data_IF_566905175602
#
_entry.id   IF_566905175602
#
_cell.length_a   1.000
_cell.length_b   1.000
_cell.length_c   1.000
_cell.angle_alpha   90.00
_cell.angle_beta   90.00
_cell.angle_gamma   90.00
#
_symmetry.space_group_name_H-M   'P 1'
#
loop_
_entity.id
_entity.type
_entity.pdbx_description
1 polymer ?
#
# COMPACT_ATOMS: atom_id res chain seq x y z
N UNK A 1 63.25 8.38 -69.02
CA UNK A 1 63.29 7.05 -68.56
C UNK A 1 62.72 7.69 -66.98
N UNK A 2 61.43 6.75 -67.05
CA UNK A 2 60.26 7.12 -66.06
C UNK A 2 60.97 6.19 -64.50
N UNK A 3 61.15 7.15 -63.57
CA UNK A 3 61.47 6.47 -62.33
C UNK A 3 60.84 5.42 -61.72
N UNK A 4 60.88 4.75 -61.95
CA UNK A 4 60.02 3.21 -60.95
C UNK A 4 60.40 3.84 -59.41
N UNK A 5 60.31 4.19 -58.57
CA UNK A 5 60.29 4.52 -57.27
C UNK A 5 58.83 4.08 -56.99
N UNK A 6 58.84 2.60 -56.63
CA UNK A 6 57.96 2.23 -55.49
C UNK A 6 58.09 2.45 -54.09
N UNK A 7 57.83 3.01 -53.68
CA UNK A 7 57.40 3.71 -52.37
C UNK A 7 57.20 2.27 -51.48
N UNK A 8 57.94 1.31 -51.53
CA UNK A 8 57.97 0.21 -50.43
C UNK A 8 57.74 0.99 -49.11
N UNK A 9 56.50 0.23 -48.60
CA UNK A 9 55.97 0.73 -47.33
C UNK A 9 55.18 1.88 -46.81
N UNK A 10 54.76 2.46 -48.51
CA UNK A 10 52.77 3.61 -48.29
C UNK A 10 51.85 2.54 -47.21
N UNK A 11 52.14 3.07 -45.89
CA UNK A 11 50.60 2.54 -45.23
C UNK A 11 49.09 2.90 -45.83
N UNK A 12 48.77 1.97 -46.73
CA UNK A 12 47.42 2.44 -47.50
C UNK A 12 46.13 2.52 -46.85
N UNK A 13 46.50 2.27 -45.08
CA UNK A 13 44.74 2.54 -44.36
C UNK A 13 45.19 3.44 -42.99
N UNK A 14 44.73 4.50 -43.06
CA UNK A 14 44.47 5.58 -41.80
C UNK A 14 42.75 5.69 -41.47
N UNK A 15 42.23 4.15 -41.68
CA UNK A 15 40.96 3.48 -41.55
C UNK A 15 40.81 3.49 -39.85
N UNK A 16 40.17 4.35 -39.09
CA UNK A 16 39.90 3.85 -37.65
C UNK A 16 39.33 2.54 -37.46
N UNK A 17 39.53 1.90 -36.56
CA UNK A 17 39.90 0.08 -36.75
C UNK A 17 38.51 0.07 -36.15
N UNK A 18 37.72 -1.32 -36.12
CA UNK A 18 35.75 -1.24 -36.00
C UNK A 18 35.86 -0.45 -35.08
N UNK A 19 34.82 0.28 -34.36
CA UNK A 19 34.36 0.48 -33.56
C UNK A 19 33.64 -0.59 -32.54
N UNK A 20 34.69 -1.45 -31.53
CA UNK A 20 33.62 -2.14 -31.10
C UNK A 20 32.63 -1.83 -30.14
N UNK A 21 31.51 -1.85 -30.19
CA UNK A 21 30.38 -1.65 -29.53
C UNK A 21 30.91 -1.96 -27.90
N UNK A 22 30.07 -0.87 -26.87
CA UNK A 22 30.19 -0.90 -25.50
C UNK A 22 29.52 -2.17 -25.27
N UNK A 23 29.24 -3.26 -25.67
CA UNK A 23 28.71 -4.27 -25.07
C UNK A 23 29.54 -4.94 -23.90
N UNK A 24 30.35 -4.87 -23.23
CA UNK A 24 31.48 -5.10 -22.49
C UNK A 24 31.69 -4.26 -21.96
N UNK A 25 31.90 -2.86 -21.94
CA UNK A 25 32.52 -1.84 -21.38
C UNK A 25 31.86 -1.62 -19.58
N UNK A 26 30.38 -2.44 -19.94
CA UNK A 26 29.81 -2.19 -18.65
C UNK A 26 29.55 -3.31 -17.68
N UNK A 27 30.48 -4.41 -17.53
CA UNK A 27 30.09 -5.51 -16.93
C UNK A 27 30.19 -4.88 -15.37
N UNK A 28 30.90 -3.61 -15.10
CA UNK A 28 31.04 -3.30 -13.88
C UNK A 28 29.52 -2.64 -13.37
N UNK A 29 28.43 -2.50 -14.72
CA UNK A 29 27.04 -2.04 -14.41
C UNK A 29 26.29 -3.55 -14.51
N UNK A 30 26.65 -4.35 -14.57
CA UNK A 30 26.07 -5.72 -14.63
C UNK A 30 26.46 -6.81 -13.53
N UNK A 31 27.31 -6.01 -12.76
CA UNK A 31 27.90 -6.85 -11.08
C UNK A 31 26.52 -6.36 -10.60
N UNK A 32 26.03 -7.68 -9.68
CA UNK A 32 24.93 -6.87 -9.16
C UNK A 32 25.49 -6.27 -7.96
N UNK A 33 24.47 -5.23 -7.89
CA UNK A 33 24.85 -4.30 -6.38
C UNK A 33 24.25 -5.16 -5.44
N UNK A 34 24.92 -5.64 -4.88
CA UNK A 34 25.08 -6.46 -3.06
C UNK A 34 23.66 -7.21 -3.21
N UNK A 35 22.92 -7.97 -1.86
CA UNK A 35 21.41 -8.45 -2.01
C UNK A 35 20.67 -7.03 -2.24
N UNK A 36 20.30 -6.67 -3.04
CA UNK A 36 19.46 -5.56 -3.33
C UNK A 36 17.88 -6.02 -2.61
N UNK A 37 17.75 -5.75 -1.27
CA UNK A 37 16.85 -6.05 -0.97
C UNK A 37 15.24 -6.85 -1.35
N UNK A 38 14.66 -7.58 -1.11
CA UNK A 38 13.33 -8.10 -1.87
C UNK A 38 13.03 -7.16 -1.93
N UNK A 39 12.11 -6.87 -2.99
CA UNK A 39 10.58 -6.14 -3.89
C UNK A 39 9.66 -5.45 -2.35
N UNK A 40 9.50 -6.61 -1.90
CA UNK A 40 8.64 -6.16 -0.71
C UNK A 40 9.09 -4.64 0.60
N UNK A 41 10.32 -4.94 0.42
CA UNK A 41 11.54 -4.45 1.57
C UNK A 41 11.93 -2.93 1.20
N UNK A 42 11.78 -3.13 -0.55
CA UNK A 42 12.81 -2.31 -1.35
C UNK A 42 11.74 -0.61 -1.07
N UNK A 43 11.80 0.45 -0.30
CA UNK A 43 11.22 1.81 0.05
C UNK A 43 10.76 2.53 -1.71
N UNK A 44 9.49 2.25 -1.81
CA UNK A 44 8.86 3.11 -3.37
C UNK A 44 8.51 2.29 -4.02
N UNK A 45 9.08 0.96 -3.95
CA UNK A 45 8.67 -0.23 -5.04
C UNK A 45 7.37 -0.82 -4.53
N UNK A 46 6.64 -0.89 -5.72
CA UNK A 46 4.97 -1.59 -6.19
C UNK A 46 4.63 -2.55 -5.01
N UNK A 47 5.84 -3.59 -4.85
CA UNK A 47 5.64 -5.20 -3.73
C UNK A 47 5.39 -4.35 -2.48
N UNK A 48 6.56 -3.45 -2.34
CA UNK A 48 6.46 -2.83 -0.59
C UNK A 48 4.83 -1.50 -0.36
N UNK A 49 4.45 -1.02 -1.49
CA UNK A 49 3.18 -0.31 -1.11
C UNK A 49 1.97 -1.47 -1.14
N UNK A 50 2.49 -2.36 -1.73
CA UNK A 50 1.32 -3.97 -1.71
C UNK A 50 1.34 -4.72 -0.09
N UNK A 51 2.38 -4.69 0.11
CA UNK A 51 3.08 -5.51 1.10
C UNK A 51 2.66 -4.87 2.44
N UNK A 52 2.58 -3.34 2.62
CA UNK A 52 2.35 -2.02 3.36
C UNK A 52 0.72 -2.21 3.61
N UNK A 53 -0.20 -2.14 2.56
CA UNK A 53 -1.19 -1.94 2.41
C UNK A 53 -2.10 -3.29 2.90
N UNK A 54 -1.39 -4.60 2.98
CA UNK A 54 -2.22 -5.71 3.00
C UNK A 54 -1.56 -5.45 4.58
N UNK A 55 -0.64 -5.37 5.34
CA UNK A 55 -0.41 -5.00 6.94
C UNK A 55 -1.58 -4.28 7.54
N UNK A 56 -1.71 -3.51 6.49
CA UNK A 56 -2.61 -2.15 7.24
C UNK A 56 -4.20 -3.15 7.08
N UNK A 57 -4.74 -3.67 6.19
CA UNK A 57 -5.60 -4.67 6.54
C UNK A 57 -6.09 -5.54 7.33
N UNK A 58 -4.70 -6.14 7.22
CA UNK A 58 -4.72 -7.24 8.27
C UNK A 58 -5.00 -7.13 9.50
N UNK A 59 -4.00 -5.66 9.85
CA UNK A 59 -4.30 -4.46 11.25
C UNK A 59 -5.82 -4.07 11.71
N UNK A 60 -6.49 -3.72 10.65
CA UNK A 60 -7.96 -3.58 10.42
C UNK A 60 -9.20 -4.85 10.74
N UNK A 61 -8.24 -5.66 10.43
CA UNK A 61 -9.09 -6.59 10.53
C UNK A 61 -8.98 -7.45 12.25
N UNK A 62 -7.92 -7.04 13.12
CA UNK A 62 -7.34 -7.82 14.37
C UNK A 62 -8.74 -6.72 15.02
N UNK A 63 -9.92 -7.30 15.68
CA UNK A 63 -10.80 -6.80 16.64
C UNK A 63 -10.40 -5.73 17.38
N UNK A 64 -10.40 -5.11 17.22
CA UNK A 64 -10.24 -3.79 18.34
C UNK A 64 -9.64 -4.30 19.38
N UNK A 65 -9.28 -4.38 20.19
CA UNK A 65 -9.50 -4.89 21.74
C UNK A 65 -11.34 -3.76 22.54
N UNK A 66 -11.80 -5.27 22.13
CA UNK A 66 -13.41 -4.42 22.88
C UNK A 66 -13.12 -3.64 24.23
N UNK A 67 -12.95 -2.56 24.46
CA UNK A 67 -13.51 -1.89 25.44
C UNK A 67 -15.04 -2.49 26.32
N UNK A 68 -14.78 -3.80 26.47
CA UNK A 68 -16.19 -4.26 27.23
C UNK A 68 -15.08 -4.90 28.69
N UNK A 69 -15.21 -3.33 29.37
CA UNK A 69 -14.91 -3.46 31.11
C UNK A 69 -16.07 -4.91 31.75
N UNK A 70 -15.48 -5.53 32.55
CA UNK A 70 -16.39 -6.28 33.67
C UNK A 70 -17.78 -6.51 33.09
N UNK A 71 -18.14 -7.47 32.95
CA UNK A 71 -19.38 -8.05 32.45
C UNK A 71 -20.43 -7.40 33.53
N UNK A 72 -20.73 -6.34 33.08
CA UNK A 72 -21.54 -5.51 33.70
C UNK A 72 -23.29 -6.42 33.74
N UNK A 73 -23.33 -6.04 34.71
CA UNK A 73 -25.12 -7.17 34.86
C UNK A 73 -26.28 -6.72 33.74
N UNK A 74 -25.76 -5.72 33.29
CA UNK A 74 -26.71 -5.00 31.63
C UNK A 74 -25.62 -4.99 30.15
N UNK A 75 -26.07 -5.35 28.86
CA UNK A 75 -25.74 -5.43 27.72
C UNK A 75 -25.67 -4.47 27.52
N UNK A 76 -24.69 -3.81 26.78
CA UNK A 76 -24.54 -2.86 26.21
C UNK A 76 -24.56 -3.02 24.60
N UNK A 77 -25.58 -2.28 23.35
CA UNK A 77 -25.68 -2.24 22.00
C UNK A 77 -24.88 -0.84 21.47
N UNK A 78 -24.05 -0.88 21.02
CA UNK A 78 -23.11 0.32 20.43
C UNK A 78 -23.75 0.25 18.53
N UNK A 79 -23.95 1.46 18.35
CA UNK A 79 -23.96 2.02 16.85
C UNK A 79 -25.04 2.39 16.50
N UNK A 80 -25.74 2.98 15.34
CA UNK A 80 -26.94 3.77 15.03
C UNK A 80 -27.58 2.59 14.48
N UNK A 81 -27.77 1.82 13.48
CA UNK A 81 -28.43 0.56 12.91
C UNK A 81 -28.49 -0.30 13.61
N UNK A 82 -27.49 -1.24 15.12
CA UNK A 82 -27.90 -2.14 15.49
C UNK A 82 -28.75 -1.96 17.00
N UNK A 83 -28.66 -0.15 16.91
CA UNK A 83 -29.68 -0.02 18.15
C UNK A 83 -31.17 0.44 17.99
N UNK A 84 -30.83 0.95 16.57
CA UNK A 84 -32.05 0.98 16.01
C UNK A 84 -33.10 -0.41 15.60
N UNK A 85 -32.23 -1.44 14.87
CA UNK A 85 -33.29 -2.61 15.26
C UNK A 85 -33.07 -3.16 16.35
N UNK A 86 -32.75 -3.10 17.14
CA UNK A 86 -32.96 -3.79 18.72
C UNK A 86 -34.07 -2.99 19.37
N UNK A 87 -34.07 -1.76 18.82
CA UNK A 87 -35.62 -1.08 19.78
C UNK A 87 -36.37 -1.11 18.60
N UNK A 88 -36.64 -1.47 17.83
CA UNK A 88 -37.70 -1.87 16.62
C UNK A 88 -38.37 -3.40 16.60
N UNK A 89 -37.76 -4.48 17.44
CA UNK A 89 -37.94 -5.35 17.64
C UNK A 89 -38.35 -5.54 19.15
N UNK A 90 -38.58 -4.77 19.99
CA UNK A 90 -39.10 -4.02 20.94
C UNK A 90 -38.09 -4.67 22.30
N UNK A 91 -36.81 -4.78 21.99
CA UNK A 91 -35.41 -4.79 23.00
C UNK A 91 -35.80 -4.23 24.02
N UNK A 92 -35.95 -4.74 25.26
CA UNK A 92 -35.82 -3.25 26.24
C UNK A 92 -34.99 -2.93 26.74
N UNK A 93 -34.99 -1.18 26.69
CA UNK A 93 -33.78 -0.73 26.73
C UNK A 93 -34.16 0.07 28.21
N UNK A 94 -32.92 0.12 28.58
CA UNK A 94 -33.21 0.84 30.41
C UNK A 94 -32.40 2.48 29.92
N UNK A 95 -31.70 2.19 29.21
CA UNK A 95 -31.00 4.03 29.07
C UNK A 95 -30.35 3.88 27.48
N UNK A 96 -30.41 5.18 26.69
CA UNK A 96 -30.28 5.32 25.66
C UNK A 96 -29.04 6.60 25.15
N UNK A 97 -27.67 6.37 25.21
CA UNK A 97 -26.73 7.18 24.89
C UNK A 97 -26.60 7.85 23.97
N UNK A 98 -27.24 9.30 23.46
CA UNK A 98 -26.97 10.09 21.92
C UNK A 98 -25.97 11.27 22.51
N UNK A 99 -25.33 11.29 21.11
CA UNK A 99 -24.41 12.36 21.02
C UNK A 99 -25.34 13.78 20.80
N UNK A 100 -25.17 14.74 21.58
CA UNK A 100 -25.04 15.72 21.09
C UNK A 100 -25.27 16.14 19.55
N UNK A 101 -26.40 17.11 18.86
CA UNK A 101 -26.20 17.61 17.32
C UNK A 101 -26.51 16.15 16.25
N UNK A 102 -26.66 15.03 16.78
CA UNK A 102 -26.43 14.17 15.66
C UNK A 102 -28.04 13.89 15.38
N UNK A 103 -29.01 14.25 15.05
CA UNK A 103 -30.67 14.50 14.87
C UNK A 103 -30.90 14.22 13.38
N UNK A 104 -29.92 14.82 12.80
CA UNK A 104 -30.42 14.50 11.24
C UNK A 104 -29.79 12.82 10.81
N UNK A 105 -29.61 12.09 11.34
CA UNK A 105 -30.18 10.89 10.71
C UNK A 105 -31.34 10.40 11.33
N UNK A 106 -31.75 9.99 10.03
CA UNK A 106 -33.39 9.19 10.65
C UNK A 106 -33.96 8.38 11.67
N UNK A 107 -32.40 7.33 11.65
CA UNK A 107 -32.43 6.15 12.37
C UNK A 107 -32.45 6.85 13.86
N UNK A 108 -31.51 7.73 14.42
CA UNK A 108 -31.43 8.39 15.41
C UNK A 108 -32.63 8.65 15.87
N UNK A 109 -33.35 9.69 14.94
CA UNK A 109 -34.28 10.41 14.88
C UNK A 109 -35.70 9.33 15.92
N UNK A 110 -36.05 7.76 15.01
CA UNK A 110 -36.62 7.17 15.18
C UNK A 110 -36.77 5.77 16.00
N UNK A 111 -34.98 5.97 16.25
CA UNK A 111 -34.70 5.46 17.86
C UNK A 111 -35.06 6.53 19.01
N UNK A 112 -34.82 7.37 19.03
CA UNK A 112 -35.39 8.60 19.96
C UNK A 112 -36.88 8.31 20.38
N UNK A 113 -37.61 8.29 19.36
CA UNK A 113 -39.59 7.75 18.98
C UNK A 113 -39.90 6.53 19.61
N UNK A 114 -39.25 5.31 19.12
CA UNK A 114 -38.79 4.33 19.77
C UNK A 114 -39.24 4.08 21.14
N UNK A 115 -37.84 4.85 21.67
CA UNK A 115 -37.22 4.83 23.12
C UNK A 115 -38.26 5.56 24.03
N UNK A 116 -39.10 6.33 23.97
CA UNK A 116 -39.74 7.85 24.40
C UNK A 116 -41.20 6.67 24.30
#
# INVERSE_FOLDING_TARGET
MAGNSQRRNRRTSNKKGMQVGSGGQRRRGLEGKGPTPPASARKGHKKNRIAGAQAKQAAARRPAPRRGGVKGTSEMVVGRNPVYEALRDGVPAVTLYVQQYIDNDERVRDALKLAG
#
